data_IF_615457557172
#
_entry.id   IF_615457557172
#
_cell.length_a   1.000
_cell.length_b   1.000
_cell.length_c   1.000
_cell.angle_alpha   90.00
_cell.angle_beta   90.00
_cell.angle_gamma   90.00
#
_symmetry.space_group_name_H-M   'P 1'
#
loop_
_entity.id
_entity.type
_entity.pdbx_description
1 polymer ?
#
# COMPACT_ATOMS: atom_id res chain seq x y z
N UNK A 1 -13.83 -3.82 -16.97
CA UNK A 1 -12.29 -4.42 -17.12
C UNK A 1 -12.26 -5.39 -15.99
N UNK A 2 -12.67 -6.98 -16.11
CA UNK A 2 -12.35 -7.73 -15.17
C UNK A 2 -11.05 -8.28 -14.68
N UNK A 3 -10.91 -7.75 -13.04
CA UNK A 3 -9.69 -8.17 -12.08
C UNK A 3 -9.34 -9.28 -11.40
N UNK A 4 -9.17 -10.22 -12.22
CA UNK A 4 -9.30 -11.61 -11.61
C UNK A 4 -8.12 -11.77 -10.31
N UNK A 5 -7.36 -11.16 -10.70
CA UNK A 5 -6.50 -10.36 -9.06
C UNK A 5 -7.09 -10.18 -7.68
N UNK A 6 -7.75 -9.23 -8.31
CA UNK A 6 -8.88 -8.79 -7.01
C UNK A 6 -10.21 -9.44 -6.99
N UNK A 7 -10.66 -10.54 -7.95
CA UNK A 7 -11.53 -11.90 -6.90
C UNK A 7 -10.61 -11.98 -5.87
N UNK A 8 -9.20 -12.50 -6.14
CA UNK A 8 -8.64 -13.52 -5.16
C UNK A 8 -8.11 -13.01 -4.34
N UNK A 9 -7.96 -11.60 -4.35
CA UNK A 9 -7.55 -10.96 -2.77
C UNK A 9 -8.60 -10.71 -1.88
N UNK A 10 -10.07 -10.05 -2.87
CA UNK A 10 -11.56 -10.12 -1.79
C UNK A 10 -11.28 -11.68 -1.66
N UNK A 11 -11.11 -12.73 -2.21
CA UNK A 11 -11.86 -14.48 -1.63
C UNK A 11 -11.00 -14.90 -0.42
N UNK A 12 -9.67 -14.08 -0.47
CA UNK A 12 -8.81 -14.49 0.37
C UNK A 12 -9.00 -13.50 2.05
N UNK A 13 -9.29 -12.24 1.81
CA UNK A 13 -9.27 -11.55 2.73
C UNK A 13 -10.87 -11.71 3.24
N UNK A 14 -11.94 -11.61 2.89
CA UNK A 14 -13.22 -11.99 3.41
C UNK A 14 -13.80 -12.89 4.18
N UNK A 15 -13.43 -13.65 4.07
CA UNK A 15 -13.66 -15.50 4.96
C UNK A 15 -13.11 -14.95 6.35
N UNK A 16 -11.51 -14.48 6.25
CA UNK A 16 -11.39 -14.19 7.59
C UNK A 16 -11.72 -13.35 8.33
N UNK A 17 -12.18 -12.27 7.61
CA UNK A 17 -13.38 -10.74 7.92
C UNK A 17 -14.69 -11.35 8.62
N UNK A 18 -15.12 -12.64 8.16
CA UNK A 18 -16.33 -13.00 8.63
C UNK A 18 -15.87 -14.13 9.92
N UNK A 19 -15.49 -14.87 9.23
CA UNK A 19 -14.86 -15.85 10.50
C UNK A 19 -14.16 -15.38 11.52
N UNK A 20 -13.47 -14.29 11.64
CA UNK A 20 -12.83 -13.82 13.18
C UNK A 20 -13.84 -12.85 13.60
N UNK A 21 -14.73 -12.44 13.16
CA UNK A 21 -15.79 -11.63 12.96
C UNK A 21 -15.17 -9.94 13.32
N UNK A 22 -14.65 -9.48 12.41
CA UNK A 22 -13.92 -8.36 12.34
C UNK A 22 -15.11 -7.12 12.94
N UNK A 23 -14.74 -6.05 13.54
CA UNK A 23 -15.33 -4.96 13.86
C UNK A 23 -15.05 -4.01 12.05
N UNK A 24 -15.36 -2.83 12.51
CA UNK A 24 -14.84 -1.49 11.08
C UNK A 24 -13.84 -1.10 11.63
N UNK A 25 -13.26 -0.86 13.15
CA UNK A 25 -12.51 -0.37 13.52
C UNK A 25 -10.77 -1.35 13.15
N UNK A 26 -11.39 -2.83 13.21
CA UNK A 26 -10.13 -3.97 12.97
C UNK A 26 -10.25 -3.55 11.40
N UNK A 27 -11.09 -3.87 10.63
CA UNK A 27 -11.36 -3.17 8.95
C UNK A 27 -10.52 -2.05 8.53
N UNK A 28 -10.72 -0.77 9.58
CA UNK A 28 -9.89 0.16 9.11
C UNK A 28 -8.32 -0.20 9.33
N UNK A 29 -7.69 -1.00 10.86
CA UNK A 29 -6.63 -0.93 10.73
C UNK A 29 -6.01 -2.14 9.94
N UNK A 30 -6.90 -2.91 9.06
CA UNK A 30 -6.18 -3.86 7.81
C UNK A 30 -6.38 -3.31 6.84
N UNK A 31 -6.79 -2.16 6.18
CA UNK A 31 -6.65 -1.47 5.37
C UNK A 31 -5.65 -0.40 5.64
N UNK A 32 -5.47 0.16 6.26
CA UNK A 32 -4.43 0.57 7.02
C UNK A 32 -3.04 0.10 7.03
N UNK A 33 -2.64 -0.81 6.65
CA UNK A 33 -1.59 -2.08 7.09
C UNK A 33 -1.41 -2.24 5.67
N UNK A 34 -2.52 -3.03 5.03
CA UNK A 34 -2.69 -3.16 3.57
C UNK A 34 -2.22 -1.87 2.47
N UNK A 35 -2.12 -1.33 2.79
CA UNK A 35 -1.36 0.24 2.07
C UNK A 35 -0.11 0.30 2.60
N UNK A 36 0.51 0.54 3.79
CA UNK A 36 1.48 0.15 4.32
C UNK A 36 2.60 -0.37 3.65
N UNK A 37 1.95 -1.57 4.11
CA UNK A 37 2.70 -3.00 3.08
C UNK A 37 2.90 -3.07 1.39
N UNK A 38 1.74 -2.47 0.69
CA UNK A 38 2.34 -2.18 -0.27
C UNK A 38 2.85 -1.15 -0.72
N UNK A 39 2.66 -0.34 0.12
CA UNK A 39 4.03 0.82 -0.17
C UNK A 39 5.58 0.60 -0.02
N UNK A 40 5.77 -0.53 0.83
CA UNK A 40 6.97 -1.07 1.06
C UNK A 40 7.28 -2.02 -0.15
N UNK A 41 5.88 -2.61 -0.35
CA UNK A 41 6.45 -4.26 -1.75
C UNK A 41 6.47 -3.01 -2.23
N UNK A 42 6.04 -1.63 -3.06
CA UNK A 42 6.61 -1.23 -4.13
C UNK A 42 8.01 -0.53 -4.09
N UNK A 43 8.65 -0.18 -2.98
CA UNK A 43 9.64 0.31 -2.64
C UNK A 43 10.74 -1.08 -3.21
N UNK A 44 10.90 -2.35 -2.29
CA UNK A 44 11.10 -3.45 -2.63
C UNK A 44 11.32 -3.89 -4.07
N UNK A 45 10.23 -4.24 -4.76
CA UNK A 45 9.99 -4.08 -6.12
C UNK A 45 10.38 -3.38 -7.18
N UNK A 46 10.39 -1.66 -6.88
CA UNK A 46 11.04 -1.09 -7.59
C UNK A 46 13.21 -1.18 -7.14
N UNK A 47 13.44 -1.24 -6.19
CA UNK A 47 15.07 -1.63 -6.02
C UNK A 47 15.33 -2.68 -6.73
N UNK A 48 14.70 -3.84 -6.61
CA UNK A 48 14.93 -5.29 -7.04
C UNK A 48 14.83 -4.79 -9.07
N UNK A 49 13.90 -4.25 -9.45
CA UNK A 49 13.81 -4.53 -10.88
C UNK A 49 15.54 -3.32 -11.08
N UNK A 50 15.47 -2.22 -10.42
CA UNK A 50 16.71 -1.24 -10.43
C UNK A 50 17.89 -1.92 -10.57
N UNK A 51 18.58 -2.88 -9.51
CA UNK A 51 19.36 -3.98 -9.50
C UNK A 51 19.61 -5.02 -10.73
N UNK A 52 18.56 -5.23 -10.85
CA UNK A 52 18.50 -6.45 -12.17
C UNK A 52 18.60 -5.94 -13.14
N UNK A 53 17.98 -4.62 -13.92
CA UNK A 53 18.06 -4.12 -14.92
C UNK A 53 18.98 -2.77 -15.29
N UNK A 54 20.02 -2.65 -14.43
CA UNK A 54 20.76 -1.42 -14.21
C UNK A 54 21.69 -1.51 -15.53
N UNK A 55 22.29 -2.33 -16.38
CA UNK A 55 22.82 -2.99 -17.45
C UNK A 55 22.09 -2.37 -18.17
N UNK A 56 20.89 -1.96 -18.28
CA UNK A 56 19.97 -2.65 -19.78
C UNK A 56 19.79 -0.82 -19.94
N UNK A 57 20.21 -0.48 -19.06
CA UNK A 57 19.22 1.50 -18.40
C UNK A 57 21.03 2.18 -18.82
N UNK A 58 21.93 1.64 -18.63
CA UNK A 58 23.33 2.41 -18.85
C UNK A 58 23.53 3.53 -20.03
N UNK A 59 22.70 2.40 -21.05
CA UNK A 59 23.20 3.66 -22.37
C UNK A 59 21.79 5.28 -22.59
N UNK A 60 20.95 4.52 -21.85
CA UNK A 60 20.74 5.85 -21.61
C UNK A 60 20.68 7.06 -20.63
N UNK A 61 21.23 6.42 -19.37
CA UNK A 61 22.01 6.88 -18.42
C UNK A 61 23.34 7.70 -18.96
N UNK A 62 24.17 7.22 -19.55
CA UNK A 62 25.94 7.72 -20.44
C UNK A 62 25.27 9.08 -21.33
N UNK A 63 24.06 8.99 -22.14
CA UNK A 63 23.35 10.00 -22.76
C UNK A 63 23.46 11.54 -21.48
N UNK A 64 22.73 11.03 -20.37
CA UNK A 64 21.83 11.69 -19.82
C UNK A 64 22.90 12.49 -19.26
N UNK A 65 24.08 11.59 -18.36
CA UNK A 65 24.98 12.54 -17.77
C UNK A 65 26.56 11.78 -18.00
N UNK A 66 26.84 12.21 -18.47
CA UNK A 66 28.68 12.14 -19.43
C UNK A 66 29.56 11.42 -18.32
N UNK A 67 29.17 11.92 -17.54
CA UNK A 67 30.39 11.55 -16.18
C UNK A 67 30.06 10.30 -15.95
N UNK A 68 29.24 9.50 -16.42
CA UNK A 68 28.95 8.07 -16.58
C UNK A 68 29.38 6.92 -17.00
N UNK A 69 30.47 7.49 -18.05
CA UNK A 69 30.82 6.73 -19.31
C UNK A 69 31.72 6.18 -18.84
N UNK A 70 32.92 6.91 -18.24
CA UNK A 70 33.94 6.70 -18.26
C UNK A 70 34.48 5.38 -16.85
N UNK A 71 32.86 4.68 -15.97
CA UNK A 71 33.20 3.82 -15.05
C UNK A 71 33.40 3.02 -15.43
N UNK A 72 34.32 2.25 -15.24
CA UNK A 72 33.99 0.45 -15.22
C UNK A 72 32.60 -0.22 -14.89
N UNK A 73 32.29 -1.07 -15.47
CA UNK A 73 31.05 -1.63 -15.26
C UNK A 73 30.60 -2.08 -14.18
N UNK A 74 31.96 -2.33 -12.46
CA UNK A 74 31.58 -2.93 -11.49
C UNK A 74 31.20 -1.62 -11.08
N UNK A 75 32.44 -0.56 -10.75
CA UNK A 75 32.03 0.89 -10.50
C UNK A 75 30.14 1.96 -10.84
N UNK A 76 29.68 1.25 -11.85
CA UNK A 76 28.65 1.53 -12.16
C UNK A 76 26.97 1.04 -11.57
N UNK A 77 28.02 -0.69 -11.60
CA UNK A 77 26.79 -1.30 -11.06
C UNK A 77 27.12 -0.90 -9.10
N UNK A 78 28.02 -0.47 -8.70
CA UNK A 78 28.22 -0.29 -7.09
C UNK A 78 27.20 1.18 -6.94
N UNK A 79 27.61 1.80 -7.66
CA UNK A 79 26.64 3.45 -8.10
C UNK A 79 25.17 3.18 -8.27
N UNK A 80 24.49 2.76 -9.00
CA UNK A 80 23.32 2.21 -9.00
C UNK A 80 22.79 1.55 -8.00
N UNK A 81 23.67 0.62 -7.87
CA UNK A 81 22.88 -0.29 -6.41
C UNK A 81 23.04 0.77 -5.06
N UNK A 82 24.08 1.49 -5.03
CA UNK A 82 24.28 2.53 -3.74
C UNK A 82 22.65 3.47 -3.93
N UNK A 83 22.76 4.33 -5.16
CA UNK A 83 21.61 5.15 -5.30
C UNK A 83 20.23 4.16 -5.14
N UNK A 84 20.33 2.71 -5.37
CA UNK A 84 18.90 2.61 -5.19
C UNK A 84 18.31 1.99 -4.29
N UNK A 85 19.53 1.43 -2.90
CA UNK A 85 19.06 0.88 -1.74
C UNK A 85 19.19 1.82 -1.08
N UNK A 86 19.87 3.71 -1.19
CA UNK A 86 19.44 4.93 -0.14
C UNK A 86 18.21 5.23 -1.16
N UNK A 87 17.57 5.52 -2.05
CA UNK A 87 16.64 5.70 -1.97
C UNK A 87 15.72 5.04 -1.66
N UNK A 88 15.63 3.76 -1.28
CA UNK A 88 15.01 2.54 -1.20
C UNK A 88 14.54 2.98 0.10
N UNK A 89 16.13 2.94 1.10
CA UNK A 89 15.85 3.51 2.73
C UNK A 89 15.39 4.88 3.02
N UNK A 90 15.60 5.84 1.93
CA UNK A 90 14.76 7.18 2.01
C UNK A 90 13.29 6.76 1.75
N UNK A 91 12.95 6.10 0.98
CA UNK A 91 11.28 6.06 0.83
C UNK A 91 10.66 5.38 2.11
N UNK A 92 11.25 4.02 2.47
CA UNK A 92 10.82 3.21 3.48
C UNK A 92 10.76 4.24 5.23
N UNK A 93 12.09 5.19 5.01
CA UNK A 93 11.82 6.22 6.43
C UNK A 93 10.46 7.14 6.55
N UNK A 94 10.46 8.15 4.92
CA UNK A 94 9.38 8.42 4.79
C UNK A 94 7.97 7.37 5.02
N UNK A 95 7.53 6.88 4.28
CA UNK A 95 6.98 5.72 4.19
C UNK A 95 6.66 5.66 5.90
N UNK A 96 7.07 5.20 6.79
CA UNK A 96 7.22 5.19 8.12
C UNK A 96 6.48 6.17 8.68
N UNK A 97 7.31 7.34 8.03
CA UNK A 97 6.65 8.59 8.65
C UNK A 97 5.42 8.57 8.57
N UNK A 98 4.89 8.76 7.71
CA UNK A 98 3.51 9.10 7.35
C UNK A 98 2.31 8.00 7.12
N UNK A 99 2.95 6.71 7.68
CA UNK A 99 2.24 6.01 7.80
C UNK A 99 1.70 6.06 9.43
N UNK A 100 2.67 6.19 10.57
CA UNK A 100 2.81 6.65 11.70
C UNK A 100 1.76 7.53 11.89
N UNK A 101 1.66 9.18 11.30
CA UNK A 101 0.93 10.22 11.70
C UNK A 101 -0.30 9.22 11.16
N UNK A 102 -0.45 8.84 10.06
CA UNK A 102 -2.13 8.12 9.70
C UNK A 102 -2.59 7.16 10.85
N UNK A 103 -1.48 6.63 11.58
CA UNK A 103 -1.40 5.53 11.97
C UNK A 103 -2.15 6.07 13.42
N UNK A 104 -2.03 7.23 14.15
CA UNK A 104 -1.70 8.43 14.93
C UNK A 104 -3.43 8.78 14.93
N UNK A 105 -3.92 9.71 13.49
CA UNK A 105 -5.09 10.10 13.66
C UNK A 105 -6.23 8.72 13.53
N UNK A 106 -5.94 7.61 13.01
CA UNK A 106 -6.57 6.04 13.19
C UNK A 106 -7.16 5.78 14.59
N UNK A 107 -5.88 5.98 15.31
CA UNK A 107 -6.10 5.78 16.90
C UNK A 107 -7.49 6.64 17.37
N UNK A 108 -7.43 7.51 17.15
CA UNK A 108 -8.14 8.67 17.45
C UNK A 108 -9.76 7.78 16.99
N UNK A 109 -10.35 7.50 16.06
CA UNK A 109 -11.29 7.21 15.44
C UNK A 109 -12.08 5.81 15.18
N UNK A 110 -10.73 4.83 15.49
CA UNK A 110 -11.02 3.40 15.35
C UNK A 110 -10.23 3.02 16.51
N UNK A 111 -10.67 3.15 17.87
CA UNK A 111 -9.80 2.41 18.70
C UNK A 111 -10.18 0.75 18.69
N UNK A 112 -9.12 0.00 18.98
CA UNK A 112 -9.90 -0.76 19.26
C UNK A 112 -8.93 -2.14 20.12
N UNK A 113 -8.85 -3.38 20.77
CA UNK A 113 -8.47 -4.04 21.79
C UNK A 113 -7.36 -4.63 20.26
N UNK A 114 -5.93 -4.91 21.45
CA UNK A 114 -5.56 -4.21 22.82
C UNK A 114 -5.45 -3.31 23.01
N UNK A 115 -6.22 -2.17 23.86
CA UNK A 115 -6.14 -1.02 24.22
C UNK A 115 -4.72 -0.28 24.29
N UNK A 116 -3.39 -1.28 25.15
CA UNK A 116 -2.18 -0.90 25.49
C UNK A 116 -1.14 -0.62 23.54
N UNK A 117 -1.93 -0.57 22.84
CA UNK A 117 -1.26 -0.91 21.58
C UNK A 117 -2.09 0.59 20.56
N UNK A 118 -3.51 0.32 20.81
CA UNK A 118 -4.52 1.05 20.27
C UNK A 118 -5.40 1.99 21.04
N UNK A 119 -5.10 2.71 21.97
CA UNK A 119 -5.25 3.54 22.94
C UNK A 119 -6.53 3.99 23.11
N UNK A 120 -7.56 4.18 24.04
CA UNK A 120 -8.47 4.81 24.69
C UNK A 120 -8.16 6.01 24.15
N UNK A 121 -6.95 6.71 24.87
CA UNK A 121 -6.65 8.14 24.63
C UNK A 121 -6.37 8.89 23.11
N UNK A 122 -6.61 8.15 22.24
CA UNK A 122 -6.76 8.82 20.63
C UNK A 122 -5.19 8.30 20.08
N UNK A 123 -3.91 7.56 20.49
CA UNK A 123 -2.86 7.47 20.27
C UNK A 123 -2.37 5.69 20.27
N UNK A 124 -1.58 5.66 19.55
CA UNK A 124 -0.62 4.66 19.23
C UNK A 124 0.18 4.76 20.82
N UNK A 125 -0.35 3.52 21.65
CA UNK A 125 0.43 3.69 23.00
C UNK A 125 1.67 2.85 23.23
N UNK A 126 2.19 3.09 22.07
CA UNK A 126 3.51 1.54 21.79
C UNK A 126 4.50 2.81 20.88
N UNK A 127 5.77 1.88 20.69
CA UNK A 127 6.38 2.12 19.62
C UNK A 127 5.71 1.67 18.02
N UNK A 128 6.20 2.32 16.84
CA UNK A 128 5.63 1.87 16.12
C UNK A 128 5.60 0.32 15.35
N UNK A 129 6.57 -0.03 15.49
CA UNK A 129 6.70 -1.60 15.08
C UNK A 129 5.76 -2.73 15.94
N UNK A 130 5.70 -2.39 17.00
CA UNK A 130 5.20 -3.45 17.78
C UNK A 130 3.66 -3.74 17.54
N UNK A 131 2.59 -2.48 17.51
CA UNK A 131 0.73 -2.62 16.93
C UNK A 131 1.26 -3.20 15.44
N UNK A 132 2.15 -2.75 14.18
CA UNK A 132 2.34 -3.68 12.74
C UNK A 132 2.49 -4.85 13.21
N UNK A 133 3.35 -4.89 14.25
CA UNK A 133 3.08 -6.79 13.97
C UNK A 133 2.45 -7.60 14.77
N UNK A 134 1.33 -6.78 15.76
CA UNK A 134 0.31 -7.37 16.51
C UNK A 134 -0.70 -7.31 14.86
N UNK A 135 -0.73 -6.21 14.24
CA UNK A 135 -1.78 -6.11 12.78
C UNK A 135 -1.22 -7.44 12.37
N UNK A 136 -0.04 -7.42 11.55
CA UNK A 136 0.62 -8.26 10.65
C UNK A 136 0.22 -9.79 11.34
N UNK A 137 0.16 -10.27 12.25
CA UNK A 137 0.42 -11.55 13.13
C UNK A 137 -1.72 -12.01 12.76
N UNK A 138 -2.70 -10.93 12.94
CA UNK A 138 -4.08 -10.98 12.94
C UNK A 138 -4.83 -10.81 11.60
N UNK A 139 -4.53 -9.67 10.96
CA UNK A 139 -4.96 -8.87 9.68
C UNK A 139 -3.93 -9.17 8.20
N UNK A 140 -2.91 -10.14 8.31
CA UNK A 140 -2.16 -10.31 7.21
C UNK A 140 -2.77 -10.71 6.26
N UNK A 141 -3.95 -10.97 5.98
CA UNK A 141 -4.89 -11.50 4.87
C UNK A 141 -4.99 -10.59 3.98
N UNK A 142 -5.34 -9.36 4.35
CA UNK A 142 -5.77 -8.12 4.03
C UNK A 142 -4.63 -7.58 3.01
N UNK A 143 -3.05 -7.66 4.03
CA UNK A 143 -2.56 -6.81 3.49
C UNK A 143 -1.84 -7.69 2.35
N UNK A 144 -2.00 -9.67 2.25
CA UNK A 144 -1.40 -10.46 1.02
C UNK A 144 -2.30 -10.34 0.22
N UNK A 145 -3.64 -10.07 0.33
CA UNK A 145 -4.78 -10.17 -0.72
C UNK A 145 -4.73 -8.55 -1.40
N UNK A 146 -4.15 -7.48 -0.94
CA UNK A 146 -4.15 -6.26 -1.40
C UNK A 146 -2.51 -6.54 -2.24
N UNK A 147 -1.55 -7.40 -2.22
CA UNK A 147 -0.58 -7.45 -2.70
C UNK A 147 -1.02 -8.37 -3.90
N UNK A 148 -1.68 -9.46 -3.90
CA UNK A 148 -2.09 -10.43 -4.59
C UNK A 148 -3.20 -9.34 -5.72
N UNK A 149 -3.81 -8.53 -5.84
CA UNK A 149 -4.78 -7.87 -6.50
C UNK A 149 -3.79 -6.80 -6.50
N UNK A 150 -2.68 -6.70 -6.65
CA UNK A 150 -1.89 -5.49 -7.45
C UNK A 150 -0.58 -5.97 -8.13
N UNK A 151 -0.41 -7.74 -7.85
CA UNK A 151 1.00 -7.97 -8.44
C UNK A 151 1.24 -7.63 -9.75
N UNK A 152 0.43 -7.25 -10.55
CA UNK A 152 0.44 -7.00 -11.91
C UNK A 152 1.65 -5.48 -12.08
N UNK A 153 1.32 -4.55 -10.96
CA UNK A 153 1.37 -3.33 -10.86
C UNK A 153 3.04 -3.36 -9.94
N UNK A 154 3.39 -4.31 -9.26
CA UNK A 154 4.31 -4.67 -8.64
C UNK A 154 5.54 -5.29 -9.29
N UNK A 155 5.33 -5.98 -10.53
CA UNK A 155 6.14 -6.24 -11.28
C UNK A 155 6.13 -5.78 -12.44
N UNK A 156 5.25 -4.97 -13.05
CA UNK A 156 5.53 -4.54 -14.35
C UNK A 156 5.40 -2.95 -13.71
N UNK A 157 6.55 -2.36 -15.09
CA UNK A 157 6.43 -0.96 -15.37
C UNK A 157 7.95 -0.37 -15.18
N UNK A 158 7.63 1.11 -14.83
CA UNK A 158 8.92 2.05 -14.35
C UNK A 158 9.07 1.82 -12.63
N UNK A 159 9.88 1.49 -12.63
CA UNK A 159 10.72 1.19 -10.88
C UNK A 159 10.81 2.79 -10.21
N UNK A 160 10.94 4.03 -10.86
CA UNK A 160 10.83 5.37 -10.03
C UNK A 160 9.30 5.51 -10.22
N UNK A 161 8.43 5.49 -11.25
CA UNK A 161 7.03 5.48 -10.77
C UNK A 161 6.52 4.66 -9.80
N UNK A 162 6.85 3.23 -9.56
CA UNK A 162 6.19 2.55 -8.49
C UNK A 162 7.02 3.01 -7.10
N UNK A 163 8.07 3.92 -6.93
CA UNK A 163 8.35 4.74 -5.59
C UNK A 163 7.46 5.86 -5.45
N UNK A 164 6.90 6.51 -6.55
CA UNK A 164 6.26 7.57 -6.04
C UNK A 164 4.35 7.19 -6.17
N UNK A 165 4.07 5.95 -6.83
CA UNK A 165 2.66 5.14 -6.19
C UNK A 165 2.01 5.34 -5.23
N UNK A 166 2.31 4.98 -3.65
CA UNK A 166 1.91 5.58 -2.57
C UNK A 166 1.41 6.40 -2.28
N UNK A 167 2.44 8.00 -2.75
CA UNK A 167 2.18 9.24 -2.65
C UNK A 167 0.69 9.64 -3.64
N UNK A 168 0.07 9.19 -4.50
CA UNK A 168 -0.59 9.53 -5.26
C UNK A 168 -2.00 8.32 -5.65
N UNK A 169 -1.64 8.00 -5.55
CA UNK A 169 -2.88 7.07 -6.11
C UNK A 169 -3.61 5.93 -4.57
N UNK A 170 -2.01 5.70 -3.47
CA UNK A 170 -2.54 4.87 -2.48
C UNK A 170 -3.27 6.13 -1.29
N UNK A 171 -2.88 7.10 -1.36
CA UNK A 171 -2.90 8.61 -0.14
C UNK A 171 -4.75 8.62 -1.12
N UNK A 172 -4.84 8.98 -2.26
CA UNK A 172 -6.35 9.56 -2.68
C UNK A 172 -7.01 8.30 -2.40
N UNK A 173 -6.79 6.76 -2.60
CA UNK A 173 -7.71 5.81 -2.64
C UNK A 173 -7.79 6.16 -0.97
N UNK A 174 -7.12 5.83 0.13
CA UNK A 174 -7.45 5.93 1.68
C UNK A 174 -8.30 7.09 1.73
N UNK A 175 -8.54 8.28 1.29
CA UNK A 175 -9.07 9.43 1.16
C UNK A 175 -10.61 9.04 0.85
N UNK A 176 -10.64 8.59 -0.37
CA UNK A 176 -12.14 8.11 -0.73
C UNK A 176 -12.44 7.14 0.32
N UNK A 177 -11.71 6.37 1.23
CA UNK A 177 -12.05 5.30 1.27
C UNK A 177 -12.31 5.68 2.86
N UNK A 178 -11.51 6.93 3.24
CA UNK A 178 -12.62 7.49 4.57
C UNK A 178 -13.99 8.52 4.35
N UNK A 179 -14.25 8.85 3.30
CA UNK A 179 -15.12 9.33 2.98
C UNK A 179 -16.36 8.84 2.84
N UNK A 180 -16.16 7.85 1.55
CA UNK A 180 -17.03 6.59 1.72
C UNK A 180 -17.65 5.36 2.79
N UNK A 181 -16.64 5.21 4.15
CA UNK A 181 -16.93 4.49 5.28
C UNK A 181 -18.11 4.79 6.13
N UNK A 182 -18.70 6.50 6.22
CA UNK A 182 -20.09 6.46 6.75
C UNK A 182 -20.74 6.19 6.21
N UNK A 183 -20.96 6.19 4.81
CA UNK A 183 -21.96 6.01 3.79
C UNK A 183 -22.08 4.62 3.41
N UNK A 184 -21.23 3.67 3.50
CA UNK A 184 -21.28 2.49 3.73
C UNK A 184 -22.06 1.83 4.66
N UNK A 185 -21.47 2.08 5.98
CA UNK A 185 -21.69 1.90 6.73
C UNK A 185 -23.01 2.00 7.47
N UNK A 186 -24.02 3.36 6.65
CA UNK A 186 -24.83 3.66 7.20
C UNK A 186 -26.18 2.99 6.20
N UNK A 187 -25.58 3.13 4.70
CA UNK A 187 -26.33 2.36 4.10
C UNK A 187 -26.30 0.55 3.99
N UNK A 188 -25.54 -0.20 4.65
CA UNK A 188 -25.56 -1.60 5.55
C UNK A 188 -26.20 -1.64 7.15
N UNK A 189 -26.32 -0.29 7.31
CA UNK A 189 -27.60 -0.29 8.45
C UNK A 189 -29.04 -0.13 8.27
N UNK A 190 -29.12 0.81 7.64
CA UNK A 190 -30.57 0.83 6.84
C UNK A 190 -30.94 -0.81 5.91
N UNK A 191 -30.09 -1.35 5.30
CA UNK A 191 -30.70 -2.63 4.69
C UNK A 191 -30.28 -3.59 6.17
N UNK A 192 -29.89 -3.88 6.37
CA UNK A 192 -29.30 -5.04 7.62
C UNK A 192 -29.99 -5.32 9.30
N UNK A 193 -30.08 -3.59 9.56
CA UNK A 193 -30.87 -3.02 10.92
C UNK A 193 -29.35 -3.60 12.02
N UNK A 194 -29.64 -4.04 12.58
CA UNK A 194 -28.37 -4.24 14.01
C UNK A 194 -27.14 -5.14 13.58
N UNK A 195 -27.75 -6.55 12.72
CA UNK A 195 -26.66 -6.90 12.10
C UNK A 195 -25.64 -6.75 10.82
N UNK A 196 -25.19 -5.26 10.53
CA UNK A 196 -25.19 -4.60 9.66
C UNK A 196 -23.53 -4.86 9.22
N UNK A 197 -22.57 -4.85 10.47
CA UNK A 197 -21.64 -5.52 10.66
C UNK A 197 -20.96 -6.24 9.26
N UNK A 198 -21.19 -7.31 9.32
CA UNK A 198 -20.92 -8.22 8.51
C UNK A 198 -20.92 -7.36 7.10
N UNK A 199 -22.07 -7.14 6.84
CA UNK A 199 -22.47 -6.47 5.57
C UNK A 199 -21.72 -4.99 5.48
N UNK A 200 -21.83 -4.12 5.92
CA UNK A 200 -20.55 -3.55 5.72
C UNK A 200 -19.53 -3.50 5.41
N UNK A 201 -18.74 -4.47 6.57
CA UNK A 201 -17.24 -5.20 6.39
C UNK A 201 -17.03 -5.65 4.39
N UNK A 202 -18.06 -6.60 4.27
CA UNK A 202 -17.99 -7.05 2.87
C UNK A 202 -17.79 -5.80 1.78
N UNK A 203 -19.28 -5.22 2.03
CA UNK A 203 -19.19 -3.69 0.84
C UNK A 203 -17.99 -3.02 1.05
N UNK A 204 -17.55 -2.57 1.87
CA UNK A 204 -16.12 -2.14 2.19
C UNK A 204 -14.68 -2.58 1.71
N UNK A 205 -14.72 -4.16 2.01
CA UNK A 205 -13.87 -4.87 0.92
C UNK A 205 -14.28 -5.17 -0.36
N UNK A 206 -15.63 -5.02 -0.93
CA UNK A 206 -15.87 -4.98 -2.57
C UNK A 206 -15.33 -3.71 -2.73
N UNK A 207 -15.51 -2.38 -2.35
CA UNK A 207 -14.61 -1.52 -2.71
C UNK A 207 -12.92 -1.54 -2.68
N UNK A 208 -12.78 -1.62 -1.63
CA UNK A 208 -11.50 -1.95 -1.53
C UNK A 208 -10.79 -2.67 -2.44
N UNK A 209 -10.93 -3.83 -2.85
CA UNK A 209 -10.43 -4.74 -4.15
C UNK A 209 -10.68 -3.75 -5.88
N UNK A 210 -12.06 -3.78 -5.52
CA UNK A 210 -12.59 -3.07 -7.12
C UNK A 210 -12.02 -1.47 -6.74
N UNK A 211 -12.30 -0.72 -6.29
CA UNK A 211 -12.17 0.50 -6.66
C UNK A 211 -11.01 0.80 -7.60
N UNK A 212 -11.33 2.05 -8.91
CA UNK A 212 -10.67 2.07 -9.90
C UNK A 212 -9.31 2.44 -9.00
N UNK A 213 -7.88 1.99 -9.56
CA UNK A 213 -6.80 2.68 -9.47
C UNK A 213 -6.32 3.67 -10.56
N UNK A 214 -6.90 5.00 -10.57
CA UNK A 214 -6.42 5.90 -11.66
C UNK A 214 -5.02 5.61 -11.78
N UNK A 215 -4.32 5.07 -12.18
CA UNK A 215 -3.28 5.29 -12.66
C UNK A 215 -2.75 6.73 -12.96
N UNK A 216 -2.57 7.60 -11.52
CA UNK A 216 -2.26 9.30 -12.47
C UNK A 216 -1.19 9.53 -13.39
N UNK A 217 -0.57 8.69 -13.75
CA UNK A 217 0.24 8.56 -14.90
C UNK A 217 0.07 7.93 -16.48
N UNK A 218 -0.99 7.70 -16.43
CA UNK A 218 -2.15 7.35 -17.65
C UNK A 218 -2.52 8.04 -18.60
N UNK A 219 -1.15 9.03 -18.78
CA UNK A 219 -1.52 10.24 -19.77
C UNK A 219 -1.26 9.54 -20.96
N UNK A 220 -1.29 8.82 -21.93
CA UNK A 220 -0.78 8.53 -23.19
C UNK A 220 -0.12 9.35 -24.24
N UNK A 221 0.06 11.06 -23.71
CA UNK A 221 0.87 11.92 -24.03
C UNK A 221 2.79 11.75 -23.57
N UNK A 222 2.77 10.78 -22.35
CA UNK A 222 4.50 11.21 -21.20
C UNK A 222 4.83 9.59 -21.80
N UNK A 223 4.02 8.51 -22.16
CA UNK A 223 4.70 7.58 -22.94
C UNK A 223 5.77 8.01 -23.74
N UNK A 224 5.51 9.06 -24.55
CA UNK A 224 6.33 9.47 -26.00
C UNK A 224 7.49 9.96 -25.68
N UNK A 225 8.17 9.76 -24.74
CA UNK A 225 9.39 10.87 -23.80
C UNK A 225 10.21 10.54 -22.78
N UNK A 226 10.32 9.10 -22.59
CA UNK A 226 10.96 8.18 -21.50
C UNK A 226 11.38 6.45 -22.74
#
# INVERSE_FOLDING_TARGET
MFRPLAVVGFGLSSPFALGQQWSLQEFCWSTWLAALVFSWACVVTAALQILTTGATTRPALEERFPPLRDLPAAGYAVLLAALALGAAAAAFWVYGLVFSFYGVFLSVFAEMEPVRLFGRNGFINSDFYTPLAHLLGKYWPMAVGALIADTVFLVKGNPWRRFAAPFHSEAMRLHVFVIALPFVTMLAWALFGREYHPAAILLLSLLFYFFPRKSAFANPKTSAMS
#
